data_IF_538495544879
#
_entry.id   IF_538495544879
#
_cell.length_a   1.000
_cell.length_b   1.000
_cell.length_c   1.000
_cell.angle_alpha   90.00
_cell.angle_beta   90.00
_cell.angle_gamma   90.00
#
_symmetry.space_group_name_H-M   'P 1'
#
loop_
_entity.id
_entity.type
_entity.pdbx_description
1 polymer ?
#
# COMPACT_ATOMS: atom_id res chain seq x y z
N UNK A 1 1.16 -13.81 -11.62
CA UNK A 1 0.89 -13.04 -13.12
C UNK A 1 1.71 -11.87 -13.61
N UNK A 2 2.38 -12.20 -14.73
CA UNK A 2 3.40 -11.11 -15.17
C UNK A 2 2.56 -9.68 -14.94
N UNK A 3 3.07 -8.80 -14.21
CA UNK A 3 3.10 -7.42 -14.35
C UNK A 3 3.87 -6.77 -15.08
N UNK A 4 3.53 -6.50 -16.26
CA UNK A 4 3.93 -5.52 -17.91
C UNK A 4 3.66 -4.32 -16.61
N UNK A 5 4.30 -2.84 -17.02
CA UNK A 5 4.17 -1.03 -16.35
C UNK A 5 2.68 -1.08 -16.37
N UNK A 6 2.57 -0.28 -15.49
CA UNK A 6 0.96 -0.08 -15.76
C UNK A 6 0.79 0.59 -16.71
N UNK A 7 -0.52 0.76 -17.44
CA UNK A 7 -1.17 1.52 -18.64
C UNK A 7 -1.13 2.43 -19.09
N UNK A 8 -0.82 3.20 -19.80
CA UNK A 8 -1.19 4.90 -20.05
C UNK A 8 -1.88 5.15 -19.73
N UNK A 9 -3.51 4.86 -20.02
CA UNK A 9 -4.67 4.94 -19.32
C UNK A 9 -5.39 4.78 -18.92
N UNK A 10 -5.75 4.79 -17.63
CA UNK A 10 -6.65 4.19 -16.30
C UNK A 10 -8.37 4.41 -16.96
N UNK A 11 -9.27 3.57 -16.78
CA UNK A 11 -10.64 3.52 -16.99
C UNK A 11 -11.10 2.28 -16.08
N UNK A 12 -12.51 2.64 -15.75
CA UNK A 12 -13.11 1.28 -14.85
C UNK A 12 -13.37 0.33 -15.70
N UNK A 13 -12.87 -0.96 -15.42
CA UNK A 13 -12.70 -2.57 -15.89
C UNK A 13 -14.43 -2.62 -15.82
N UNK A 14 -15.31 -3.36 -17.32
CA UNK A 14 -16.34 -3.34 -17.24
C UNK A 14 -17.02 -4.50 -16.62
N UNK A 15 -17.67 -4.43 -15.43
CA UNK A 15 -18.51 -5.11 -14.66
C UNK A 15 -17.59 -5.06 -13.39
N UNK A 16 -16.87 -4.44 -12.64
CA UNK A 16 -16.36 -4.07 -11.85
C UNK A 16 -17.18 -3.01 -11.12
N UNK A 17 -16.99 -2.96 -9.22
CA UNK A 17 -17.87 -2.51 -8.82
C UNK A 17 -16.99 -1.22 -7.99
N UNK A 18 -17.74 -0.07 -7.37
CA UNK A 18 -17.14 1.20 -6.64
C UNK A 18 -17.72 1.00 -5.08
N UNK A 19 -16.99 0.70 -4.17
CA UNK A 19 -17.47 0.19 -3.01
C UNK A 19 -16.58 1.69 -1.74
N UNK A 20 -18.33 2.47 -1.80
CA UNK A 20 -18.00 3.31 -0.33
C UNK A 20 -17.93 2.73 0.60
N UNK A 21 -16.92 3.47 1.45
CA UNK A 21 -17.34 3.58 2.78
C UNK A 21 -17.78 4.57 3.76
N UNK A 22 -19.14 4.78 3.24
CA UNK A 22 -20.20 5.45 4.07
C UNK A 22 -19.99 5.44 5.79
N UNK A 23 -20.45 6.70 6.77
CA UNK A 23 -20.60 7.13 7.44
C UNK A 23 -21.93 6.23 7.72
N UNK A 24 -22.36 5.94 7.06
CA UNK A 24 -23.45 5.12 7.53
C UNK A 24 -23.46 3.73 6.68
N UNK A 25 -23.19 3.02 8.01
CA UNK A 25 -22.77 1.40 7.63
C UNK A 25 -23.53 0.31 7.17
N UNK A 26 -24.96 1.09 6.86
CA UNK A 26 -26.11 0.01 6.33
C UNK A 26 -25.72 0.35 5.27
N UNK A 27 -25.73 1.17 4.67
CA UNK A 27 -24.94 1.61 3.11
C UNK A 27 -23.86 0.70 2.16
N UNK A 28 -22.79 0.61 3.32
CA UNK A 28 -21.77 -0.23 3.08
C UNK A 28 -22.44 -1.38 3.16
N UNK A 29 -23.03 -2.22 4.16
CA UNK A 29 -23.84 -3.35 4.12
C UNK A 29 -24.67 -3.55 2.64
N UNK A 30 -25.32 -3.34 2.14
CA UNK A 30 -25.77 -3.16 1.51
C UNK A 30 -24.99 -3.34 -0.26
N UNK A 31 -24.00 -2.50 -0.17
CA UNK A 31 -22.98 -2.08 -1.25
C UNK A 31 -22.56 -4.48 -1.12
N UNK A 32 -21.95 -4.63 -0.06
CA UNK A 32 -21.07 -5.82 0.21
C UNK A 32 -21.86 -7.20 -0.05
N UNK A 33 -23.23 -6.98 0.37
CA UNK A 33 -24.26 -8.39 0.14
C UNK A 33 -25.79 -8.17 -0.33
N UNK A 34 -25.92 -6.74 -0.86
CA UNK A 34 -27.18 -6.60 -1.73
C UNK A 34 -27.10 -6.67 -3.27
N UNK A 35 -26.29 -5.72 -3.17
CA UNK A 35 -25.92 -5.59 -4.82
C UNK A 35 -26.04 -4.21 -4.89
N UNK A 36 -26.10 -3.16 -3.89
CA UNK A 36 -26.24 -1.79 -4.29
C UNK A 36 -24.93 -0.98 -4.82
N UNK A 37 -25.40 -0.50 -5.79
CA UNK A 37 -24.11 0.16 -7.14
C UNK A 37 -24.30 1.62 -6.33
N UNK A 38 -23.39 2.54 -5.67
CA UNK A 38 -23.41 4.02 -5.25
C UNK A 38 -22.45 4.38 -6.12
N UNK A 39 -23.14 5.78 -6.22
CA UNK A 39 -22.24 6.61 -7.54
C UNK A 39 -21.61 7.95 -6.75
N UNK A 40 -20.80 8.46 -6.67
CA UNK A 40 -20.01 9.41 -6.31
C UNK A 40 -21.00 10.90 -6.26
N UNK A 41 -21.47 11.20 -7.59
CA UNK A 41 -22.88 12.19 -7.59
C UNK A 41 -24.23 12.18 -6.42
N UNK A 42 -24.15 10.59 -6.19
CA UNK A 42 -25.11 10.77 -5.25
C UNK A 42 -24.82 10.91 -3.77
N UNK A 43 -24.00 11.02 -3.68
CA UNK A 43 -23.08 11.02 -2.02
C UNK A 43 -21.78 12.21 -2.12
N UNK A 44 -21.72 13.26 -0.70
CA UNK A 44 -20.92 13.72 -0.44
C UNK A 44 -19.72 13.82 0.19
N UNK A 45 -18.68 14.31 -0.03
CA UNK A 45 -17.50 13.36 1.01
C UNK A 45 -18.00 13.80 2.05
N UNK A 46 -18.47 14.68 2.74
CA UNK A 46 -19.19 14.37 4.35
C UNK A 46 -19.45 13.42 4.77
N UNK A 47 -19.68 12.41 3.80
CA UNK A 47 -21.38 11.21 3.84
C UNK A 47 -20.53 10.06 4.37
N UNK A 48 -19.22 10.43 3.71
CA UNK A 48 -17.68 9.17 3.43
C UNK A 48 -17.31 9.37 4.80
N UNK A 49 -16.38 8.06 5.39
CA UNK A 49 -15.93 7.81 6.72
C UNK A 49 -14.71 8.74 6.55
N UNK A 50 -14.42 9.06 7.51
CA UNK A 50 -13.41 9.90 8.13
C UNK A 50 -12.11 8.97 8.84
N UNK A 51 -10.73 9.51 9.18
CA UNK A 51 -10.37 8.65 9.85
C UNK A 51 -10.34 7.50 10.24
N UNK A 52 -10.31 6.52 8.74
CA UNK A 52 -10.04 4.91 8.78
C UNK A 52 -8.53 4.79 9.64
N UNK A 53 -8.27 4.34 10.41
CA UNK A 53 -7.31 3.52 11.09
C UNK A 53 -7.06 2.31 10.35
N UNK A 54 -5.36 1.75 10.34
CA UNK A 54 -5.42 0.78 10.37
C UNK A 54 -5.24 -0.13 10.55
N UNK A 55 -6.00 -0.24 12.11
CA UNK A 55 -6.46 -1.19 12.95
C UNK A 55 -8.19 -1.47 12.64
N UNK A 56 -9.13 -0.47 12.41
CA UNK A 56 -10.22 -0.75 11.36
C UNK A 56 -9.68 -1.56 10.36
N UNK A 57 -8.83 -1.35 9.31
CA UNK A 57 -8.35 -2.21 8.06
C UNK A 57 -8.29 -3.29 8.61
N UNK A 58 -6.98 -3.68 9.50
CA UNK A 58 -6.35 -5.17 9.63
C UNK A 58 -5.87 -5.02 11.29
N UNK A 59 -7.03 -5.69 12.38
CA UNK A 59 -6.63 -5.62 13.38
C UNK A 59 -5.60 -6.43 13.87
N UNK A 60 -4.99 -6.35 14.86
CA UNK A 60 -3.34 -6.63 15.26
C UNK A 60 -3.45 -8.76 15.07
N UNK A 61 -4.37 -9.30 15.40
CA UNK A 61 -4.64 -10.69 15.06
C UNK A 61 -4.79 -10.84 13.25
N UNK A 62 -5.01 -10.04 12.34
CA UNK A 62 -4.96 -10.21 11.30
C UNK A 62 -3.64 -10.50 10.46
N UNK A 63 -2.91 -9.17 11.13
CA UNK A 63 -1.43 -9.64 10.98
C UNK A 63 -1.00 -10.67 11.71
N UNK A 64 -1.06 -11.88 12.29
CA UNK A 64 -0.68 -13.02 12.31
C UNK A 64 -0.27 -13.54 11.23
N UNK A 65 -1.22 -13.25 9.98
CA UNK A 65 -1.42 -13.78 8.63
C UNK A 65 0.11 -13.41 7.86
N UNK A 66 0.66 -13.61 7.36
CA UNK A 66 1.91 -13.46 6.66
C UNK A 66 1.64 -13.18 5.59
N UNK A 67 1.04 -14.32 4.30
CA UNK A 67 0.87 -14.39 3.24
C UNK A 67 -0.44 -13.21 2.51
N UNK A 68 -0.30 -12.10 2.02
CA UNK A 68 -1.35 -11.01 2.07
C UNK A 68 -2.47 -11.41 1.22
N UNK A 69 -2.75 -12.75 0.58
CA UNK A 69 -4.06 -13.04 0.38
C UNK A 69 -4.65 -13.72 1.61
N UNK A 70 -4.35 -13.74 2.82
CA UNK A 70 -4.54 -14.50 4.03
C UNK A 70 -5.19 -13.28 4.58
N UNK A 71 -4.18 -12.21 5.00
CA UNK A 71 -5.14 -10.82 5.42
C UNK A 71 -5.75 -10.30 4.49
N UNK A 72 -6.19 -10.25 3.59
CA UNK A 72 -7.28 -9.82 2.36
C UNK A 72 -8.47 -10.58 2.87
N UNK A 73 -8.52 -11.93 3.00
CA UNK A 73 -9.68 -12.36 3.50
C UNK A 73 -10.20 -11.46 4.94
N UNK A 74 -9.56 -10.92 5.74
CA UNK A 74 -10.11 -10.29 7.12
C UNK A 74 -9.99 -8.61 6.36
N UNK A 75 -9.73 -7.74 5.50
CA UNK A 75 -9.86 -6.93 5.33
C UNK A 75 -11.04 -5.98 6.26
N UNK A 76 -11.06 -4.93 6.91
CA UNK A 76 -11.52 -4.03 7.36
C UNK A 76 -12.62 -4.89 8.63
N UNK A 77 -11.74 -5.73 9.15
CA UNK A 77 -11.92 -6.70 10.25
C UNK A 77 -12.45 -5.90 11.92
N UNK A 78 -11.80 -4.71 11.90
CA UNK A 78 -11.80 -3.80 12.61
C UNK A 78 -13.11 -2.77 12.71
N UNK A 79 -13.77 -2.97 11.79
CA UNK A 79 -15.05 -2.01 11.69
C UNK A 79 -16.32 -2.99 12.02
N UNK A 80 -16.70 -2.16 13.04
CA UNK A 80 -18.08 -3.11 13.78
C UNK A 80 -19.25 -2.38 13.87
N UNK A 81 -20.44 -3.06 14.23
CA UNK A 81 -22.08 -2.43 13.89
C UNK A 81 -22.62 -3.31 14.59
N UNK A 82 -22.97 -3.01 15.98
CA UNK A 82 -24.05 -3.49 17.08
C UNK A 82 -22.98 -5.12 17.40
N UNK A 83 -22.06 -4.82 17.53
CA UNK A 83 -21.06 -6.15 18.06
C UNK A 83 -20.61 -7.14 17.12
N UNK A 84 -20.76 -7.09 15.97
CA UNK A 84 -20.79 -7.56 14.39
C UNK A 84 -20.22 -6.83 13.56
N UNK A 85 -19.13 -7.07 12.79
CA UNK A 85 -17.86 -7.29 11.93
C UNK A 85 -19.33 -6.26 10.80
N UNK A 86 -19.13 -5.72 10.31
CA UNK A 86 -19.61 -5.04 8.97
C UNK A 86 -18.86 -5.69 7.51
N UNK A 87 -17.88 -6.01 7.77
CA UNK A 87 -16.78 -6.66 6.59
C UNK A 87 -17.11 -8.53 7.30
N UNK A 88 -17.90 -9.52 6.88
CA UNK A 88 -17.49 -10.88 7.16
C UNK A 88 -15.94 -11.20 6.34
N UNK A 89 -15.78 -12.46 6.60
CA UNK A 89 -14.40 -13.00 5.83
C UNK A 89 -14.87 -13.09 4.46
N UNK A 90 -13.79 -12.86 3.80
CA UNK A 90 -13.77 -12.52 2.19
C UNK A 90 -14.78 -11.79 1.34
N UNK A 91 -15.31 -10.53 2.52
CA UNK A 91 -16.41 -9.82 1.82
C UNK A 91 -15.85 -8.97 0.41
N UNK A 92 -14.37 -8.37 1.24
CA UNK A 92 -14.18 -7.19 -0.12
C UNK A 92 -14.20 -8.38 -1.21
N UNK A 93 -12.99 -9.41 -1.00
CA UNK A 93 -12.64 -10.39 -2.14
C UNK A 93 -13.89 -10.42 -3.09
N UNK A 94 -15.31 -10.85 -2.57
CA UNK A 94 -16.56 -11.66 -2.90
C UNK A 94 -17.13 -10.48 -3.57
N UNK A 95 -17.05 -8.85 -3.42
CA UNK A 95 -17.90 -7.76 -3.39
C UNK A 95 -17.51 -7.28 -5.04
N UNK A 96 -16.75 -8.08 -5.86
CA UNK A 96 -16.19 -7.35 -6.84
C UNK A 96 -15.91 -6.26 -7.24
N UNK A 97 -15.06 -5.48 -6.36
CA UNK A 97 -15.04 -3.80 -6.14
C UNK A 97 -13.14 -4.23 -6.73
N UNK A 98 -13.29 -2.75 -7.88
CA UNK A 98 -11.90 -2.64 -7.63
C UNK A 98 -11.60 -1.23 -7.37
N UNK A 99 -12.29 -0.46 -7.07
CA UNK A 99 -12.32 0.94 -6.21
C UNK A 99 -12.86 1.18 -4.86
N UNK A 100 -12.01 1.73 -3.94
CA UNK A 100 -12.78 1.92 -2.76
C UNK A 100 -12.38 3.44 -2.23
N UNK A 101 -13.06 3.83 -1.63
CA UNK A 101 -13.43 5.41 -1.60
C UNK A 101 -13.82 5.91 -0.09
N UNK A 102 -13.33 6.62 0.35
CA UNK A 102 -13.41 7.64 1.67
C UNK A 102 -13.61 8.61 2.07
N UNK A 103 -13.37 9.25 3.26
CA UNK A 103 -13.68 10.87 3.25
C UNK A 103 -11.78 11.05 3.71
N UNK A 104 -11.63 11.30 4.70
CA UNK A 104 -10.44 12.39 5.34
C UNK A 104 -9.68 11.73 5.76
N UNK A 105 -8.21 11.50 6.06
CA UNK A 105 -7.14 10.80 6.76
C UNK A 105 -7.58 9.47 6.63
N UNK A 106 -7.59 9.21 5.65
CA UNK A 106 -7.47 7.44 5.51
C UNK A 106 -6.03 6.65 5.79
N UNK A 107 -6.45 5.64 6.48
CA UNK A 107 -4.88 4.84 6.74
C UNK A 107 -4.46 5.20 8.30
N UNK A 108 -5.10 6.22 9.11
CA UNK A 108 -4.03 7.13 10.17
C UNK A 108 -3.50 5.94 11.32
N UNK A 109 -2.87 5.96 12.19
CA UNK A 109 -2.33 5.10 12.97
C UNK A 109 -0.97 4.53 13.03
N UNK A 110 -0.69 3.56 12.91
CA UNK A 110 0.20 2.56 12.88
C UNK A 110 0.91 2.02 11.32
N UNK A 111 2.30 2.16 11.37
CA UNK A 111 2.90 1.72 10.14
C UNK A 111 2.82 0.60 9.58
N UNK A 112 0.99 -0.19 9.13
CA UNK A 112 1.13 -1.38 9.16
C UNK A 112 0.94 -1.17 7.18
N UNK A 113 1.90 -2.11 6.89
CA UNK A 113 1.55 -2.31 5.40
C UNK A 113 0.70 -3.18 5.06
N UNK A 114 -0.02 -4.00 5.55
CA UNK A 114 -0.96 -4.82 5.84
C UNK A 114 -2.21 -4.12 5.37
N UNK A 115 -2.29 -2.92 5.83
CA UNK A 115 -3.53 -2.40 5.52
C UNK A 115 -4.10 -2.10 4.34
N UNK A 116 -2.87 -1.75 3.84
CA UNK A 116 -2.82 -1.31 2.04
C UNK A 116 -2.91 -3.00 1.52
N UNK A 117 -2.19 -3.55 1.72
CA UNK A 117 -2.03 -4.93 1.15
C UNK A 117 -3.63 -5.86 1.27
N UNK A 118 -4.06 -5.69 2.38
CA UNK A 118 -5.77 -6.26 2.54
C UNK A 118 -6.58 -5.92 1.24
N UNK A 119 -6.66 -4.49 0.90
CA UNK A 119 -7.61 -3.68 -0.16
C UNK A 119 -6.84 -4.28 -1.73
N UNK A 120 -5.46 -4.36 -1.96
CA UNK A 120 -4.85 -4.94 -3.25
C UNK A 120 -4.91 -6.01 -3.57
N UNK A 121 -5.12 -7.01 -2.48
CA UNK A 121 -5.60 -8.57 -2.63
C UNK A 121 -6.72 -8.95 -2.69
N UNK A 122 -7.60 -7.79 -2.32
CA UNK A 122 -9.09 -8.51 -2.57
C UNK A 122 -9.47 -7.88 -4.03
N UNK A 123 -8.51 -7.28 -4.97
CA UNK A 123 -8.49 -6.82 -5.74
C UNK A 123 -8.91 -5.13 -6.21
N UNK A 124 -8.70 -4.40 -4.82
CA UNK A 124 -8.66 -2.72 -5.09
C UNK A 124 -7.20 -2.66 -6.17
N UNK A 125 -7.78 -1.77 -7.07
CA UNK A 125 -7.05 -1.38 -7.59
C UNK A 125 -6.56 0.49 -7.99
N UNK A 126 -7.59 0.98 -7.41
CA UNK A 126 -7.43 2.51 -7.24
C UNK A 126 -7.89 2.58 -5.85
N UNK A 127 -7.52 4.08 -4.83
CA UNK A 127 -8.02 3.91 -3.50
C UNK A 127 -8.34 5.63 -3.30
N UNK A 128 -9.70 6.00 -3.91
CA UNK A 128 -10.41 6.87 -3.59
C UNK A 128 -10.14 8.06 -2.16
N UNK A 129 -9.93 9.61 -1.75
CA UNK A 129 -10.22 9.41 -0.52
C UNK A 129 -9.75 11.24 -0.72
N UNK A 130 -10.27 11.87 0.22
CA UNK A 130 -10.04 13.34 0.56
C UNK A 130 -8.88 13.63 0.97
N UNK A 131 -8.23 12.50 1.74
CA UNK A 131 -6.46 12.37 2.20
C UNK A 131 -6.35 11.71 2.59
N UNK A 132 -4.98 11.00 2.60
CA UNK A 132 -3.95 10.04 3.02
C UNK A 132 -3.17 10.53 4.57
N UNK A 133 -3.08 9.35 5.04
CA UNK A 133 -2.11 9.48 6.06
C UNK A 133 -0.34 9.18 5.03
N UNK A 134 0.46 9.88 5.52
CA UNK A 134 1.26 10.00 4.46
C UNK A 134 2.09 8.37 4.55
N UNK A 135 2.21 7.84 5.88
CA UNK A 135 3.00 6.26 6.00
C UNK A 135 1.59 5.26 4.92
N UNK A 136 0.49 5.48 5.02
CA UNK A 136 -0.46 4.63 4.22
C UNK A 136 -0.60 4.92 2.80
N UNK A 137 -0.64 6.21 2.40
CA UNK A 137 0.17 6.65 0.64
C UNK A 137 2.12 6.22 0.84
N UNK A 138 2.68 6.07 1.21
CA UNK A 138 3.97 5.13 0.81
C UNK A 138 3.41 3.91 0.78
N UNK A 139 2.99 3.32 1.58
CA UNK A 139 2.52 1.91 1.30
C UNK A 139 1.65 1.46 0.28
N UNK A 140 0.56 2.38 0.09
CA UNK A 140 -0.09 2.40 -1.72
C UNK A 140 0.97 2.67 -2.13
N UNK A 141 1.71 3.59 -2.77
CA UNK A 141 2.67 3.66 -3.95
C UNK A 141 4.00 1.83 -3.78
N UNK A 142 4.24 2.05 -2.79
CA UNK A 142 5.03 0.17 -2.18
C UNK A 142 4.52 -0.33 -3.55
N UNK A 143 3.29 -0.49 -3.03
CA UNK A 143 2.55 -1.50 -3.39
C UNK A 143 1.68 -1.56 -4.78
N UNK A 144 1.78 -0.43 -5.40
CA UNK A 144 1.29 0.17 -6.89
C UNK A 144 0.03 0.02 -6.87
N UNK A 145 -0.73 0.48 -5.87
CA UNK A 145 -1.61 1.12 -5.83
C UNK A 145 -2.11 2.35 -6.78
N UNK A 146 -2.91 2.64 -7.17
CA UNK A 146 -3.57 3.75 -7.94
C UNK A 146 -4.33 4.66 -6.70
N UNK A 147 -3.97 5.95 -6.32
CA UNK A 147 -4.61 7.11 -5.45
C UNK A 147 -4.99 8.29 -6.00
N UNK A 148 -6.38 8.42 -6.09
CA UNK A 148 -6.83 9.64 -6.40
C UNK A 148 -8.00 10.11 -6.18
N UNK A 149 -8.63 11.64 -6.36
CA UNK A 149 -9.52 12.19 -5.81
C UNK A 149 -10.98 11.53 -5.99
N UNK A 150 -12.40 12.19 -5.10
CA UNK A 150 -13.34 12.04 -5.72
C UNK A 150 -14.15 12.77 -6.72
N UNK A 151 -13.52 14.03 -7.12
CA UNK A 151 -13.49 14.13 -8.73
C UNK A 151 -13.09 13.62 -10.02
N UNK A 152 -11.81 12.87 -9.83
CA UNK A 152 -11.16 11.75 -10.61
C UNK A 152 -12.15 10.34 -10.96
N UNK A 153 -12.92 10.25 -9.65
CA UNK A 153 -13.92 8.70 -9.31
C UNK A 153 -15.05 9.13 -10.20
N UNK A 154 -15.69 10.41 -9.96
CA UNK A 154 -16.63 10.68 -11.01
C UNK A 154 -16.34 10.92 -12.50
N UNK A 155 -15.47 11.26 -12.62
CA UNK A 155 -15.08 11.07 -14.29
C UNK A 155 -14.49 9.51 -14.87
N UNK A 156 -14.45 8.98 -14.43
CA UNK A 156 -13.80 7.59 -13.94
C UNK A 156 -14.99 6.48 -14.36
N UNK A 157 -16.33 7.13 -13.48
CA UNK A 157 -18.12 6.40 -13.56
C UNK A 157 -18.71 7.13 -14.24
N UNK A 158 -18.53 7.81 -15.10
CA UNK A 158 -19.06 8.58 -16.32
C UNK A 158 -17.76 7.86 -17.68
N UNK A 159 -17.14 7.29 -17.48
CA UNK A 159 -16.59 6.67 -18.67
C UNK A 159 -15.54 6.87 -19.27
N UNK A 160 -15.13 7.67 -18.54
CA UNK A 160 -13.42 8.27 -19.12
C UNK A 160 -12.87 7.72 -18.34
N UNK A 161 -11.59 7.50 -19.92
CA UNK A 161 -10.40 7.32 -19.48
C UNK A 161 -9.19 8.52 -19.15
N UNK A 162 -9.08 8.09 -18.06
CA UNK A 162 -7.80 9.44 -17.36
C UNK A 162 -6.34 8.13 -17.56
N UNK A 163 -5.70 9.52 -18.22
CA UNK A 163 -3.83 9.59 -18.32
C UNK A 163 -3.44 9.10 -17.07
N UNK A 164 -2.05 8.06 -16.87
CA UNK A 164 -1.68 7.58 -15.79
C UNK A 164 -1.07 8.96 -15.24
N UNK A 165 -0.51 9.80 -16.02
CA UNK A 165 0.39 10.85 -15.78
C UNK A 165 -1.33 12.09 -14.48
N UNK A 166 -1.79 11.79 -14.36
CA UNK A 166 -3.03 12.54 -13.59
C UNK A 166 -3.11 11.64 -12.62
N UNK A 167 -2.64 10.48 -11.99
CA UNK A 167 -2.78 9.53 -10.49
C UNK A 167 -1.11 9.96 -10.40
N UNK A 168 0.00 10.52 -11.48
CA UNK A 168 1.58 10.11 -11.28
C UNK A 168 1.95 11.57 -10.99
N UNK A 169 1.47 12.29 -11.59
CA UNK A 169 2.17 13.82 -11.44
C UNK A 169 2.40 14.93 -10.70
N UNK A 170 1.92 14.22 -9.22
CA UNK A 170 1.73 15.32 -8.05
C UNK A 170 3.05 14.67 -7.30
N UNK A 171 3.96 13.55 -7.49
CA UNK A 171 5.06 12.71 -6.96
C UNK A 171 5.83 13.62 -7.46
N UNK A 172 7.19 13.33 -6.68
CA UNK A 172 8.96 13.37 -7.16
C UNK A 172 8.78 11.93 -9.32
N UNK A 173 9.78 12.42 -9.66
CA UNK A 173 10.64 11.95 -11.06
C UNK A 173 10.22 9.86 -10.41
N UNK A 174 10.82 10.17 -9.29
CA UNK A 174 11.22 8.57 -8.57
C UNK A 174 10.08 7.71 -7.85
N UNK A 175 9.28 9.01 -7.35
CA UNK A 175 8.11 7.97 -6.87
C UNK A 175 7.47 7.54 -8.03
N UNK A 176 6.89 8.69 -8.96
CA UNK A 176 6.00 8.36 -10.21
C UNK A 176 6.50 6.80 -10.88
N UNK A 177 8.23 7.10 -11.38
CA UNK A 177 8.71 6.27 -11.99
C UNK A 177 8.32 4.60 -10.55
N UNK A 178 8.33 4.31 -9.49
CA UNK A 178 7.85 3.11 -8.57
C UNK A 178 6.20 2.83 -8.85
N UNK A 179 5.54 4.15 -8.65
CA UNK A 179 4.37 3.79 -9.43
C UNK A 179 3.88 3.01 -10.45
N UNK A 180 4.49 3.97 -11.92
CA UNK A 180 4.40 3.61 -13.02
C UNK A 180 4.89 1.83 -13.23
N UNK A 181 6.05 1.69 -12.61
CA UNK A 181 6.24 0.53 -12.38
C UNK A 181 5.66 -0.75 -12.07
N UNK A 182 4.47 -0.19 -11.29
CA UNK A 182 3.30 -1.36 -10.33
C UNK A 182 3.63 -1.49 -9.09
N UNK A 183 4.91 -0.71 -8.78
CA UNK A 183 4.90 -0.75 -6.97
C UNK A 183 6.87 -1.12 -6.91
N UNK A 184 7.24 -0.96 -5.90
CA UNK A 184 8.53 -0.81 -5.20
C UNK A 184 9.42 -2.06 -5.71
N UNK A 185 8.31 -3.33 -5.53
CA UNK A 185 9.59 -4.50 -5.97
C UNK A 185 9.64 -4.51 -7.54
N UNK A 186 8.40 -4.28 -8.61
CA UNK A 186 8.61 -3.97 -9.51
C UNK A 186 9.61 -2.99 -10.30
N UNK A 187 9.74 -1.83 -9.47
CA UNK A 187 10.82 -0.86 -10.04
C UNK A 187 12.10 -1.36 -9.48
N UNK A 188 12.37 -2.32 -8.77
CA UNK A 188 13.85 -2.35 -8.01
C UNK A 188 13.86 -3.06 -9.04
N UNK A 189 13.40 -4.43 -9.48
CA UNK A 189 13.57 -5.06 -10.49
C UNK A 189 14.00 -4.84 -11.60
N UNK A 190 13.29 -3.92 -12.04
CA UNK A 190 13.46 -2.90 -13.40
C UNK A 190 14.50 -2.61 -13.78
N UNK A 191 14.78 -1.90 -12.16
CA UNK A 191 15.82 -1.04 -12.36
C UNK A 191 17.34 -1.84 -12.26
N UNK A 192 17.03 -2.65 -11.49
CA UNK A 192 18.35 -3.56 -11.80
C UNK A 192 18.60 -4.59 -12.86
N UNK A 193 17.51 -4.85 -13.73
CA UNK A 193 18.03 -5.13 -15.31
C UNK A 193 18.11 -4.01 -16.45
N UNK A 194 18.32 -2.66 -15.68
CA UNK A 194 18.45 -2.16 -17.01
C UNK A 194 17.28 -1.31 -17.56
N UNK A 195 15.96 -1.55 -17.26
CA UNK A 195 14.82 -1.68 -18.15
C UNK A 195 14.44 0.02 -17.55
N UNK A 196 15.47 0.71 -17.08
CA UNK A 196 14.40 2.28 -15.91
C UNK A 196 15.98 2.54 -15.65
N UNK A 197 15.72 4.15 -16.14
CA UNK A 197 16.87 4.82 -15.36
C UNK A 197 16.22 5.88 -14.64
N UNK A 198 17.33 6.18 -13.91
CA UNK A 198 17.25 7.44 -12.34
C UNK A 198 17.50 8.42 -13.11
N UNK A 199 16.60 9.93 -12.68
CA UNK A 199 17.16 11.35 -13.16
C UNK A 199 18.60 11.09 -12.30
N UNK A 200 19.20 12.50 -12.93
CA UNK A 200 20.76 12.06 -12.90
C UNK A 200 20.70 13.43 -12.03
N UNK A 201 21.59 13.27 -10.75
CA UNK A 201 21.54 14.11 -9.60
C UNK A 201 22.92 15.08 -10.42
N UNK A 202 22.76 16.06 -9.77
CA UNK A 202 24.40 17.30 -10.09
C UNK A 202 25.44 16.79 -9.62
N UNK A 203 26.95 16.70 -9.98
CA UNK A 203 27.68 16.70 -9.65
C UNK A 203 28.87 17.95 -9.03
N UNK A 204 27.65 19.22 -9.23
CA UNK A 204 28.42 20.51 -8.84
C UNK A 204 28.66 20.19 -7.25
N UNK A 205 29.96 20.61 -6.75
CA UNK A 205 30.46 20.56 -5.62
C UNK A 205 29.72 21.50 -5.03
N UNK A 206 28.80 21.35 -3.38
CA UNK A 206 28.73 21.99 -2.56
C UNK A 206 28.60 21.63 -0.79
N UNK A 207 28.60 22.51 -0.05
CA UNK A 207 28.74 21.82 1.43
C UNK A 207 27.66 21.02 1.42
N UNK A 208 27.62 19.85 1.92
CA UNK A 208 26.65 18.72 2.40
C UNK A 208 26.73 18.71 4.03
N UNK A 209 25.62 18.47 4.68
CA UNK A 209 25.22 17.98 6.11
C UNK A 209 26.04 16.52 6.12
N UNK A 210 25.86 16.05 7.03
CA UNK A 210 26.37 14.77 7.65
C UNK A 210 25.14 13.70 6.99
N UNK A 211 23.88 13.93 7.12
CA UNK A 211 22.64 13.36 6.66
C UNK A 211 22.96 12.93 4.86
N UNK A 212 23.45 14.69 4.43
CA UNK A 212 23.11 14.45 3.13
C UNK A 212 24.30 13.69 2.45
N UNK A 213 25.91 13.58 3.17
CA UNK A 213 27.30 12.65 3.03
C UNK A 213 26.96 11.61 3.06
N UNK A 214 26.03 10.83 4.18
CA UNK A 214 25.29 9.19 4.06
C UNK A 214 24.83 9.02 2.87
N UNK A 215 23.50 10.16 2.29
CA UNK A 215 22.72 9.51 1.42
C UNK A 215 23.87 9.67 0.32
N UNK A 216 24.48 10.63 -0.19
CA UNK A 216 25.88 10.66 -1.20
C UNK A 216 26.06 9.73 -1.33
N UNK A 217 26.54 8.85 -0.29
CA UNK A 217 27.97 7.47 -0.43
C UNK A 217 27.34 6.49 -0.53
N UNK A 218 25.96 6.46 -0.69
CA UNK A 218 24.86 5.55 -0.83
C UNK A 218 24.23 5.16 -2.32
N UNK A 219 24.37 6.41 -3.01
CA UNK A 219 23.57 6.57 -3.84
C UNK A 219 23.53 5.23 -4.77
N UNK A 220 22.46 5.25 -5.55
CA UNK A 220 22.12 3.93 -6.14
C UNK A 220 22.21 4.27 -8.23
N UNK A 221 22.41 3.91 -8.69
CA UNK A 221 22.46 4.65 -10.42
C UNK A 221 23.00 6.18 -11.08
N UNK A 222 23.75 6.74 -9.57
CA UNK A 222 23.96 7.64 -9.89
C UNK A 222 25.26 8.23 -10.25
N UNK A 223 26.00 9.00 -11.19
CA UNK A 223 27.39 9.39 -11.02
C UNK A 223 28.06 9.72 -9.91
N UNK A 224 29.65 9.09 -10.15
CA UNK A 224 30.31 9.24 -8.97
C UNK A 224 30.63 10.50 -8.80
N UNK A 225 30.17 11.16 -7.59
CA UNK A 225 30.70 12.57 -7.07
C UNK A 225 29.75 12.61 -7.29
N UNK A 226 28.41 12.88 -7.36
CA UNK A 226 27.24 13.03 -7.25
C UNK A 226 26.36 13.84 -5.69
N UNK A 227 26.29 14.61 -6.10
CA UNK A 227 25.74 15.70 -4.60
C UNK A 227 23.96 15.20 -4.32
N UNK A 228 23.65 15.84 -3.01
CA UNK A 228 21.84 15.43 -3.12
C UNK A 228 21.82 17.09 -2.03
N UNK A 229 20.83 17.70 -2.35
CA UNK A 229 20.27 18.53 -1.73
C UNK A 229 18.64 18.06 -0.69
N UNK A 230 18.21 19.09 -0.02
CA UNK A 230 16.87 18.97 0.23
C UNK A 230 16.18 18.86 -0.99
N UNK A 231 15.06 17.66 -0.56
CA UNK A 231 13.88 17.50 -2.06
C UNK A 231 14.05 16.99 -3.46
N UNK A 232 15.95 16.19 -3.04
CA UNK A 232 16.20 15.75 -4.23
C UNK A 232 15.26 13.84 -4.17
N UNK A 233 14.81 13.48 -4.86
CA UNK A 233 14.72 12.07 -4.83
C UNK A 233 15.62 10.98 -5.24
N UNK A 234 16.09 10.23 -4.39
CA UNK A 234 16.77 9.22 -4.43
C UNK A 234 16.92 7.99 -4.33
N UNK A 235 17.36 7.11 -4.44
CA UNK A 235 17.39 5.66 -4.38
C UNK A 235 18.62 5.46 -3.70
N UNK A 236 18.72 5.34 -2.45
CA UNK A 236 20.11 4.67 -1.50
C UNK A 236 20.21 3.41 -1.37
N UNK A 237 21.49 2.53 -1.64
CA UNK A 237 21.79 1.33 -0.78
C UNK A 237 21.49 1.55 0.53
N UNK A 238 20.55 0.18 1.10
CA UNK A 238 20.03 0.17 2.35
C UNK A 238 21.61 -0.64 2.79
N UNK A 239 22.54 -0.23 4.13
CA UNK A 239 23.22 -0.78 4.70
C UNK A 239 23.26 -1.75 5.66
N UNK A 240 22.11 -2.31 5.82
CA UNK A 240 21.37 -2.68 7.29
C UNK A 240 20.27 -2.36 7.72
N UNK A 241 19.82 -3.04 8.42
CA UNK A 241 18.93 -3.31 9.35
C UNK A 241 18.28 -4.11 10.56
N UNK A 242 17.00 -4.02 10.27
CA UNK A 242 15.69 -5.25 11.49
C UNK A 242 14.96 -5.11 11.31
N UNK A 243 14.07 -6.66 11.73
CA UNK A 243 12.71 -6.89 11.40
C UNK A 243 12.42 -7.89 12.44
N UNK A 244 11.23 -7.49 12.74
CA UNK A 244 10.58 -8.69 13.86
C UNK A 244 9.62 -9.05 13.42
N UNK A 245 9.13 -10.15 14.14
CA UNK A 245 8.13 -11.62 14.15
C UNK A 245 7.18 -11.40 13.14
N UNK A 246 6.19 -10.00 13.01
CA UNK A 246 4.96 -9.50 12.71
C UNK A 246 5.29 -9.21 11.04
N UNK A 247 6.90 -9.03 10.71
CA UNK A 247 6.57 -8.10 9.63
C UNK A 247 7.54 -9.10 8.73
N UNK A 248 8.75 -10.07 9.86
CA UNK A 248 9.70 -10.25 8.77
C UNK A 248 9.35 -11.94 7.56
N UNK A 249 8.12 -12.63 8.69
CA UNK A 249 7.52 -13.62 7.27
C UNK A 249 7.11 -13.22 6.34
N UNK A 250 6.44 -11.75 6.16
CA UNK A 250 5.76 -10.77 5.07
C UNK A 250 6.43 -10.44 4.32
N UNK A 251 7.64 -10.39 4.83
CA UNK A 251 9.07 -9.55 3.82
C UNK A 251 10.11 -10.95 3.07
N UNK A 252 9.75 -12.09 3.83
CA UNK A 252 10.29 -12.62 2.87
C UNK A 252 8.93 -13.36 1.83
N UNK A 253 8.10 -13.74 2.40
CA UNK A 253 7.09 -13.55 0.99
C UNK A 253 7.21 -13.18 0.15
N UNK A 254 7.40 -11.64 -0.23
CA UNK A 254 7.12 -10.66 -1.47
C UNK A 254 8.60 -11.04 -1.91
N UNK A 255 9.78 -11.16 -0.91
CA UNK A 255 10.64 -11.32 -1.84
C UNK A 255 11.12 -12.39 -2.20
N UNK A 256 10.46 -13.71 -2.03
CA UNK A 256 10.46 -15.27 -2.49
C UNK A 256 9.35 -15.42 -4.09
N UNK A 257 8.28 -14.18 -3.89
CA UNK A 257 7.12 -13.80 -4.72
C UNK A 257 7.59 -13.35 -6.39
N UNK A 258 8.59 -11.82 -5.79
CA UNK A 258 9.56 -10.96 -6.31
C UNK A 258 10.90 -11.40 -7.07
N UNK A 259 11.30 -11.85 -6.53
CA UNK A 259 13.14 -12.90 -6.87
C UNK A 259 12.83 -14.50 -6.65
N UNK A 260 12.28 -15.10 -6.68
CA UNK A 260 12.12 -16.31 -6.33
C UNK A 260 12.52 -16.70 -5.17
N UNK A 261 12.49 -18.55 -4.76
CA UNK A 261 12.69 -19.41 -3.47
C UNK A 261 14.13 -19.32 -2.77
N UNK A 262 15.02 -19.10 -4.03
CA UNK A 262 16.43 -18.99 -3.67
C UNK A 262 16.83 -17.33 -3.14
N UNK A 263 16.43 -16.62 -3.28
CA UNK A 263 16.48 -15.58 -3.24
C UNK A 263 17.74 -14.84 -2.12
N UNK A 264 18.53 -14.35 -2.27
CA UNK A 264 19.44 -13.79 -1.28
C UNK A 264 19.98 -12.26 -0.71
N UNK A 265 19.72 -12.10 0.49
CA UNK A 265 20.33 -10.49 0.89
C UNK A 265 21.47 -10.25 0.69
N UNK A 266 21.37 -9.13 0.56
CA UNK A 266 22.99 -8.53 0.55
C UNK A 266 23.21 -8.09 1.54
N UNK A 267 24.69 -8.60 1.89
CA UNK A 267 25.41 -8.43 3.53
C UNK A 267 24.34 -9.28 4.52
N UNK A 268 23.63 -10.33 4.46
CA UNK A 268 22.75 -10.35 5.80
C UNK A 268 23.04 -10.55 7.13
N UNK A 269 24.32 -10.45 7.23
CA UNK A 269 25.46 -9.87 8.58
C UNK A 269 25.14 -8.48 9.21
N UNK A 270 24.36 -8.17 8.46
CA UNK A 270 23.99 -6.34 8.75
C UNK A 270 22.06 -6.53 8.88
N UNK A 271 21.72 -7.55 8.99
CA UNK A 271 20.25 -7.59 8.94
C UNK A 271 19.85 -8.09 10.94
N UNK A 272 19.14 -7.62 11.41
CA UNK A 272 18.70 -8.34 12.72
C UNK A 272 17.36 -9.17 12.50
N UNK A 273 17.23 -10.17 12.93
CA UNK A 273 15.60 -10.23 13.27
C UNK A 273 15.18 -10.58 14.82
N UNK A 274 14.40 -10.54 15.58
CA UNK A 274 14.36 -10.52 16.92
C UNK A 274 12.75 -11.17 16.94
N UNK A 275 12.55 -11.44 17.81
CA UNK A 275 11.18 -11.43 18.63
C UNK A 275 10.30 -10.07 19.72
N UNK A 276 9.43 -9.92 19.52
CA UNK A 276 9.02 -8.50 20.17
C UNK A 276 7.58 -8.56 20.73
N UNK A 277 6.48 -8.49 19.86
CA UNK A 277 5.44 -8.23 19.92
C UNK A 277 4.33 -9.34 20.39
N UNK A 278 4.95 -10.71 19.79
CA UNK A 278 4.07 -12.00 19.94
C UNK A 278 4.63 -12.83 21.15
N UNK A 279 5.88 -11.99 21.90
CA UNK A 279 6.32 -13.11 22.89
C UNK A 279 5.33 -13.65 24.01
N UNK A 280 4.56 -12.96 24.36
CA UNK A 280 3.28 -12.54 25.50
C UNK A 280 2.30 -12.76 24.57
N UNK A 281 1.36 -12.79 23.73
CA UNK A 281 0.52 -12.87 22.92
C UNK A 281 -0.82 -13.65 23.76
N UNK A 282 -0.06 -14.84 24.15
CA UNK A 282 -0.76 -16.05 24.49
C UNK A 282 -1.35 -15.19 26.25
N UNK A 283 -0.75 -14.10 26.75
CA UNK A 283 -1.34 -13.36 28.13
C UNK A 283 -2.75 -12.47 27.30
N UNK A 284 -2.17 -12.29 26.15
CA UNK A 284 -3.32 -10.88 25.76
C UNK A 284 -4.82 -11.86 25.58
N UNK A 285 -5.91 -11.46 26.46
CA UNK A 285 -7.22 -12.34 25.48
C UNK A 285 -7.64 -12.14 24.90
N UNK A 286 -7.40 -10.46 23.83
CA UNK A 286 -8.08 -10.79 22.65
C UNK A 286 -7.34 -11.27 21.42
N UNK A 287 -5.94 -11.83 21.78
CA UNK A 287 -4.83 -13.00 20.86
C UNK A 287 -5.22 -14.32 20.92
N UNK A 288 -5.84 -14.41 22.23
CA UNK A 288 -6.23 -16.30 22.52
C UNK A 288 -6.76 -17.07 21.63
N UNK A 289 -8.01 -16.48 20.71
CA UNK A 289 -9.07 -16.85 19.66
C UNK A 289 -7.43 -17.44 18.86
N UNK A 290 -6.81 -16.54 18.72
CA UNK A 290 -5.86 -16.42 17.37
C UNK A 290 -4.53 -17.03 17.30
N UNK A 291 -4.18 -17.36 18.61
CA UNK A 291 -2.94 -17.98 18.93
C UNK A 291 -2.58 -19.31 18.01
N UNK A 292 -3.73 -20.21 17.34
CA UNK A 292 -3.24 -20.83 16.29
C UNK A 292 -2.34 -20.47 15.00
N UNK A 293 -2.47 -19.13 15.10
CA UNK A 293 -2.17 -18.37 13.45
C UNK A 293 -0.36 -18.19 14.25
N UNK A 294 -0.09 -18.45 15.59
CA UNK A 294 1.39 -17.64 15.94
C UNK A 294 2.35 -18.80 15.90
N UNK A 295 3.06 -19.03 14.91
CA UNK A 295 3.92 -20.08 14.53
C UNK A 295 5.41 -19.79 15.28
#
# INVERSE_FOLDING_TARGET
MRMQGMPDSISLTPGKRVLFLTKDLDLIRQQLYEGLDLRMEDLRVEDLLDDINTDVMTPAWVCFDHEPAMIAKNAYAGLMQNGLRVFNENALIDGNFEVIVSGQRKGTGSSRETAAQCERWAGIRIVIAASFAPIHERNNINLGQLMGDHAMLERLQSGEDLPLSEFTSQYDDVTALILESGGLFEFSKRLSNHEIELPKLSTDQHPMTMAEKIIARNLVGQPKGACVKPDDPVIAQVQGGYSHEFTTAQVHTFLQETYGEDYQLTNPQKFGVFEDHLLYAHHNPKFVPFMHKVE
#
